data_IF_992607573263
#
_entry.id   IF_992607573263
#
_cell.length_a   1.000
_cell.length_b   1.000
_cell.length_c   1.000
_cell.angle_alpha   90.00
_cell.angle_beta   90.00
_cell.angle_gamma   90.00
#
_symmetry.space_group_name_H-M   'P 1'
#
loop_
_entity.id
_entity.type
_entity.pdbx_description
1 polymer ?
#
# COMPACT_ATOMS: atom_id res chain seq x y z
N UNK A 1 -13.41 14.68 19.27
CA UNK A 1 -12.48 14.46 17.76
C UNK A 1 -11.16 14.01 18.08
N UNK A 2 -11.35 12.45 17.74
CA UNK A 2 -10.62 11.34 17.68
C UNK A 2 -9.57 11.63 16.36
N UNK A 3 -8.36 12.29 16.68
CA UNK A 3 -7.32 12.79 15.52
C UNK A 3 -6.28 11.41 15.46
N UNK A 4 -5.97 11.13 14.51
CA UNK A 4 -4.91 10.31 14.23
C UNK A 4 -3.46 11.49 15.13
N UNK A 5 -2.63 10.85 15.88
CA UNK A 5 -1.66 10.74 16.89
C UNK A 5 -0.79 12.01 16.33
N UNK A 6 -1.01 13.04 17.83
CA UNK A 6 0.10 14.07 17.50
C UNK A 6 1.30 14.17 17.78
N UNK A 7 1.94 13.21 18.08
CA UNK A 7 3.23 12.52 17.95
C UNK A 7 4.26 13.04 15.98
N UNK A 8 4.12 14.41 16.07
CA UNK A 8 4.59 14.74 14.92
C UNK A 8 6.22 14.04 14.46
N UNK A 9 6.83 14.14 15.78
CA UNK A 9 7.53 13.54 15.40
C UNK A 9 7.85 11.96 14.84
N UNK A 10 7.74 11.32 15.50
CA UNK A 10 6.98 9.90 15.20
C UNK A 10 6.56 9.75 13.59
N UNK A 11 5.65 10.45 13.34
CA UNK A 11 4.95 10.64 12.18
C UNK A 11 6.38 11.26 10.77
N UNK A 12 6.86 11.97 11.52
CA UNK A 12 7.85 12.86 10.39
C UNK A 12 8.92 11.49 10.22
N UNK A 13 9.49 10.67 11.25
CA UNK A 13 10.41 9.53 11.21
C UNK A 13 9.53 8.53 10.07
N UNK A 14 8.50 8.35 10.19
CA UNK A 14 8.16 6.94 9.29
C UNK A 14 7.77 7.10 8.05
N UNK A 15 7.44 8.77 7.77
CA UNK A 15 7.47 9.38 6.47
C UNK A 15 8.85 9.29 5.53
N UNK A 16 10.21 9.55 6.47
CA UNK A 16 11.12 9.77 5.90
C UNK A 16 11.74 8.47 5.96
N UNK A 17 11.62 7.28 7.16
CA UNK A 17 11.84 6.33 6.19
C UNK A 17 11.13 5.24 5.21
N UNK A 18 9.94 5.82 5.40
CA UNK A 18 8.93 4.85 4.50
C UNK A 18 9.12 5.43 3.22
N UNK A 19 9.61 6.87 2.69
CA UNK A 19 9.89 7.59 1.13
C UNK A 19 10.67 7.49 1.06
N UNK A 20 11.81 7.25 1.61
CA UNK A 20 13.27 7.35 1.30
C UNK A 20 13.21 6.48 0.24
N UNK A 21 13.90 6.69 -1.26
CA UNK A 21 14.84 6.05 -2.33
C UNK A 21 15.39 4.46 -1.65
N UNK A 22 14.56 3.34 -2.29
CA UNK A 22 15.63 2.32 -2.26
C UNK A 22 16.63 2.01 -3.55
N UNK A 23 17.05 2.71 -4.50
CA UNK A 23 17.80 2.86 -5.39
C UNK A 23 19.30 2.19 -4.66
N UNK A 24 19.76 2.73 -3.96
CA UNK A 24 20.95 2.45 -3.41
C UNK A 24 21.36 1.03 -2.78
N UNK A 25 19.98 0.59 -1.80
CA UNK A 25 20.18 -1.14 -1.46
C UNK A 25 19.51 -2.02 -2.67
N UNK A 26 18.57 -1.63 -3.48
CA UNK A 26 18.46 -2.41 -4.66
C UNK A 26 19.86 -2.80 -5.61
N UNK A 27 20.40 -1.64 -5.72
CA UNK A 27 21.91 -1.79 -6.38
C UNK A 27 23.27 -2.72 -5.87
N UNK A 28 23.16 -2.64 -4.33
CA UNK A 28 23.76 -3.72 -3.55
C UNK A 28 23.20 -5.12 -3.71
N UNK A 29 21.84 -5.13 -3.00
CA UNK A 29 21.18 -6.45 -3.46
C UNK A 29 21.57 -6.77 -4.90
N UNK A 30 21.48 -6.42 -5.87
CA UNK A 30 21.58 -6.86 -7.25
C UNK A 30 22.88 -7.31 -7.04
N UNK A 31 24.10 -6.52 -6.80
CA UNK A 31 25.51 -6.68 -6.94
C UNK A 31 25.82 -7.92 -6.12
N UNK A 32 25.30 -8.29 -5.05
CA UNK A 32 25.56 -8.87 -4.30
C UNK A 32 24.74 -10.73 -4.50
N UNK A 33 23.46 -10.63 -5.53
CA UNK A 33 22.56 -12.26 -5.77
C UNK A 33 23.15 -12.28 -7.34
N UNK A 34 24.11 -11.35 -8.15
CA UNK A 34 24.40 -11.75 -9.19
C UNK A 34 23.37 -12.02 -10.55
N UNK A 35 22.00 -11.23 -9.92
CA UNK A 35 20.78 -11.59 -10.96
C UNK A 35 20.75 -10.56 -11.87
N UNK A 36 20.92 -11.76 -12.81
CA UNK A 36 20.14 -11.46 -14.37
C UNK A 36 18.70 -10.46 -14.78
N UNK A 37 17.71 -10.88 -13.40
CA UNK A 37 16.55 -10.29 -13.95
C UNK A 37 16.12 -9.40 -12.91
N UNK A 38 14.68 -8.64 -12.88
CA UNK A 38 14.24 -7.92 -12.06
C UNK A 38 13.39 -8.28 -11.56
N UNK A 39 13.10 -9.39 -11.94
CA UNK A 39 11.93 -10.08 -11.31
C UNK A 39 11.53 -9.97 -9.52
N UNK A 40 12.63 -10.25 -8.98
CA UNK A 40 12.29 -10.12 -7.42
C UNK A 40 12.13 -8.80 -6.95
N UNK A 41 12.60 -7.34 -7.80
CA UNK A 41 12.76 -5.88 -7.44
C UNK A 41 11.33 -5.32 -7.01
N UNK A 42 10.43 -5.87 -6.90
CA UNK A 42 9.20 -5.35 -6.36
C UNK A 42 9.23 -5.71 -5.10
N UNK A 43 9.26 -7.26 -4.54
CA UNK A 43 9.22 -7.77 -3.43
C UNK A 43 10.38 -7.22 -2.35
N UNK A 44 11.55 -7.08 -3.39
CA UNK A 44 12.83 -6.51 -2.56
C UNK A 44 12.83 -4.79 -1.79
N UNK A 45 11.56 -4.20 -2.76
CA UNK A 45 11.58 -2.54 -2.45
C UNK A 45 11.29 -2.90 -1.43
N UNK A 46 9.95 -3.57 -1.02
CA UNK A 46 9.00 -3.76 0.41
C UNK A 46 9.97 -4.57 1.46
N UNK A 47 10.71 -5.49 1.25
CA UNK A 47 11.73 -5.87 2.24
C UNK A 47 12.78 -4.75 2.89
N UNK A 48 13.12 -3.67 2.09
CA UNK A 48 14.20 -2.51 1.89
C UNK A 48 13.32 -1.92 3.09
N UNK A 49 11.84 -1.55 2.60
CA UNK A 49 11.08 -0.23 3.47
C UNK A 49 10.93 -1.43 4.61
N UNK A 50 10.41 -2.33 4.81
CA UNK A 50 9.70 -3.15 5.81
C UNK A 50 10.97 -2.97 7.06
N UNK A 51 12.40 -3.14 6.29
CA UNK A 51 13.56 -3.56 7.21
C UNK A 51 13.62 -2.09 8.16
N UNK A 52 13.55 -0.45 7.31
CA UNK A 52 13.54 0.67 8.14
C UNK A 52 12.99 1.14 8.87
N UNK A 53 11.25 0.44 8.48
CA UNK A 53 10.37 0.57 9.82
C UNK A 53 10.55 -0.57 10.63
N UNK A 54 10.93 -1.49 10.80
CA UNK A 54 11.17 -1.97 11.60
C UNK A 54 12.38 -1.43 12.70
N UNK A 55 13.16 -1.43 11.99
CA UNK A 55 14.85 -0.85 13.08
C UNK A 55 14.15 0.79 13.46
N UNK A 56 13.61 1.49 13.03
CA UNK A 56 12.83 2.78 13.31
C UNK A 56 11.72 2.61 14.55
N UNK A 57 10.87 1.22 14.80
CA UNK A 57 10.39 1.07 15.96
C UNK A 57 11.31 0.56 17.00
N UNK A 58 12.52 0.18 16.70
CA UNK A 58 12.84 -0.26 17.90
C UNK A 58 13.83 1.12 18.29
N UNK A 59 14.08 2.12 17.46
CA UNK A 59 15.23 3.05 17.75
C UNK A 59 14.43 3.95 18.46
N UNK A 60 12.95 3.53 18.28
CA UNK A 60 11.84 5.13 18.76
C UNK A 60 11.35 4.09 20.64
N UNK A 61 11.74 2.99 20.60
CA UNK A 61 11.14 2.49 21.86
C UNK A 61 9.96 1.48 21.29
N UNK A 62 9.17 1.62 20.12
CA UNK A 62 8.37 1.72 19.74
C UNK A 62 8.27 -0.01 19.31
N UNK A 63 6.86 -0.86 19.31
CA UNK A 63 7.28 -2.50 19.15
C UNK A 63 6.52 -2.44 17.23
N UNK A 64 7.42 -3.42 16.38
CA UNK A 64 7.17 -3.22 15.83
C UNK A 64 6.69 -4.79 15.34
N UNK A 65 5.57 -4.75 15.19
CA UNK A 65 4.16 -6.09 14.68
C UNK A 65 4.18 -6.70 13.21
N UNK A 66 4.42 -7.95 13.13
CA UNK A 66 4.56 -8.86 12.11
C UNK A 66 3.41 -9.45 11.63
N UNK A 67 2.78 -8.53 10.78
CA UNK A 67 1.36 -8.88 10.27
C UNK A 67 2.02 -10.47 8.78
N UNK A 68 1.99 -11.78 8.85
CA UNK A 68 2.53 -12.71 7.85
C UNK A 68 0.80 -12.98 6.98
N UNK A 69 0.83 -13.24 5.83
CA UNK A 69 0.17 -13.59 4.94
C UNK A 69 0.63 -14.57 4.41
N UNK A 70 0.26 -16.07 4.75
CA UNK A 70 0.79 -17.04 4.29
C UNK A 70 1.73 -17.04 4.91
N UNK A 71 2.78 -17.94 3.51
CA UNK A 71 4.49 -18.00 3.82
C UNK A 71 5.03 -17.39 2.57
N UNK A 72 4.31 -16.71 1.80
CA UNK A 72 4.97 -15.72 1.12
C UNK A 72 5.03 -14.05 0.77
N UNK A 73 4.06 -13.58 2.01
CA UNK A 73 4.70 -12.08 2.26
C UNK A 73 3.89 -11.89 3.78
N UNK A 74 5.30 -11.08 4.79
CA UNK A 74 4.62 -10.31 5.87
C UNK A 74 5.20 -9.00 5.43
N UNK A 75 3.95 -7.80 6.43
CA UNK A 75 4.35 -6.59 6.73
C UNK A 75 4.87 -6.24 7.98
N UNK A 76 5.01 -5.41 8.20
CA UNK A 76 5.90 -4.92 9.29
C UNK A 76 4.94 -3.60 9.81
N UNK A 77 4.27 -3.33 10.66
CA UNK A 77 3.81 -2.32 11.28
C UNK A 77 4.43 -1.92 12.53
N UNK A 78 3.93 -0.93 12.58
CA UNK A 78 4.26 -0.28 14.12
C UNK A 78 3.74 0.24 15.39
N UNK A 79 3.46 -0.18 16.46
CA UNK A 79 2.77 -0.24 17.26
C UNK A 79 3.25 1.06 18.57
N UNK A 80 2.82 1.97 18.28
CA UNK A 80 2.99 3.55 19.32
C UNK A 80 3.10 3.17 20.84
N UNK A 81 3.81 2.56 21.61
CA UNK A 81 3.62 2.09 22.99
C UNK A 81 2.80 2.96 23.93
N UNK A 82 2.17 4.36 23.84
CA UNK A 82 1.90 4.89 24.71
C UNK A 82 0.61 5.15 24.36
N UNK A 83 0.34 5.32 23.32
CA UNK A 83 -1.69 5.90 22.75
C UNK A 83 -2.16 4.23 21.96
N UNK A 84 -1.03 3.13 21.82
CA UNK A 84 -1.51 1.99 21.22
C UNK A 84 -2.34 2.08 20.16
N UNK A 85 -1.38 3.03 19.04
CA UNK A 85 -1.98 3.02 17.93
C UNK A 85 -1.01 2.05 16.84
N UNK A 86 -1.58 1.42 15.72
CA UNK A 86 -0.72 0.72 14.62
C UNK A 86 -1.21 1.41 13.71
N UNK A 87 0.39 1.68 13.07
CA UNK A 87 0.28 1.84 11.75
C UNK A 87 0.74 1.47 11.02
N UNK A 88 -0.38 1.41 9.92
CA UNK A 88 -0.06 0.46 8.73
C UNK A 88 0.22 1.01 7.46
N UNK A 89 1.22 0.02 6.56
CA UNK A 89 2.23 1.13 5.29
C UNK A 89 1.30 0.47 4.05
N UNK A 90 1.00 1.37 2.97
CA UNK A 90 0.62 0.43 1.62
C UNK A 90 1.38 1.65 0.53
N UNK A 91 1.12 1.58 -0.47
CA UNK A 91 1.31 1.93 -1.65
C UNK A 91 -0.40 2.63 -2.21
N UNK A 92 -0.22 4.03 -2.63
CA UNK A 92 -1.89 4.76 -2.54
C UNK A 92 -2.86 3.55 -3.33
N UNK A 93 -2.01 3.41 -4.24
CA UNK A 93 -3.10 2.47 -5.60
C UNK A 93 -3.65 1.01 -5.17
N UNK A 94 -2.12 0.29 -4.12
CA UNK A 94 -2.80 -0.29 -3.29
C UNK A 94 -4.21 -0.43 -2.46
N UNK A 95 -4.13 0.60 -1.41
CA UNK A 95 -5.12 1.12 -1.02
C UNK A 95 -5.91 1.39 -0.93
N UNK A 96 -6.20 1.91 -2.02
CA UNK A 96 -7.61 2.46 -3.07
C UNK A 96 -8.17 1.10 -3.31
N UNK A 97 -7.12 0.47 -3.73
CA UNK A 97 -8.16 -1.08 -3.92
C UNK A 97 -8.59 -1.85 -3.18
N UNK A 98 -7.75 -1.62 -2.17
CA UNK A 98 -8.31 -2.76 -0.51
C UNK A 98 -9.70 -2.02 0.15
N UNK A 99 -9.74 -0.81 -0.36
CA UNK A 99 -11.10 0.21 0.45
C UNK A 99 -11.77 -0.21 -0.36
N UNK A 100 -12.18 -0.40 -1.60
CA UNK A 100 -12.84 -0.82 -2.30
C UNK A 100 -13.62 -1.80 -1.92
N UNK A 101 -12.60 -2.84 -1.38
CA UNK A 101 -12.53 -4.52 -1.54
C UNK A 101 -13.04 -4.97 -0.24
N UNK A 102 -13.24 -3.95 0.80
CA UNK A 102 -13.58 -4.29 2.36
C UNK A 102 -14.75 -5.28 1.91
N UNK A 103 -15.20 -5.64 2.93
CA UNK A 103 -16.49 -6.92 2.88
C UNK A 103 -15.98 -8.12 2.19
N UNK A 104 -15.49 -7.74 0.79
CA UNK A 104 -15.65 -8.90 -0.02
C UNK A 104 -14.49 -9.74 0.61
N UNK A 105 -14.91 -11.25 0.36
CA UNK A 105 -14.02 -12.65 0.78
C UNK A 105 -13.23 -12.71 -0.22
N UNK A 106 -12.21 -13.57 0.10
CA UNK A 106 -11.11 -13.68 1.40
C UNK A 106 -10.96 -12.26 1.85
N UNK A 107 -11.23 -12.11 2.82
CA UNK A 107 -10.89 -10.15 3.53
C UNK A 107 -9.81 -10.38 3.72
N UNK A 108 -8.83 -9.16 3.47
CA UNK A 108 -8.25 -8.42 3.17
C UNK A 108 -7.30 -8.13 4.81
N UNK A 109 -5.97 -8.66 5.26
CA UNK A 109 -6.07 -7.90 6.59
C UNK A 109 -5.97 -6.98 7.69
N UNK A 110 -6.26 -6.01 6.34
CA UNK A 110 -6.30 -4.33 6.86
C UNK A 110 -7.81 -4.50 6.98
N UNK A 111 -8.92 -5.26 6.48
CA UNK A 111 -10.32 -5.37 6.70
C UNK A 111 -10.72 -5.75 8.61
N UNK A 112 -9.95 -7.23 8.81
CA UNK A 112 -10.20 -7.83 10.01
C UNK A 112 -9.39 -6.77 11.22
N UNK A 113 -8.05 -6.06 10.55
CA UNK A 113 -7.82 -5.20 11.81
C UNK A 113 -8.66 -3.89 12.41
N UNK A 114 -9.39 -3.24 11.47
CA UNK A 114 -10.05 -2.33 11.43
C UNK A 114 -11.07 -2.17 12.11
N UNK A 115 -11.42 -3.54 12.67
CA UNK A 115 -12.76 -3.54 13.98
C UNK A 115 -12.01 -3.41 14.99
N UNK A 116 -10.51 -2.74 15.65
CA UNK A 116 -10.27 -1.85 16.38
C UNK A 116 -10.73 -0.35 16.62
N UNK A 117 -10.81 -0.01 15.12
CA UNK A 117 -11.25 1.26 15.52
C UNK A 117 -12.89 1.33 15.05
N UNK A 118 -13.40 0.78 15.66
CA UNK A 118 -15.41 0.27 16.07
C UNK A 118 -15.27 1.45 17.27
N UNK A 119 -14.74 1.74 18.02
CA UNK A 119 -14.60 2.61 19.45
C UNK A 119 -14.93 4.12 18.45
N UNK A 120 -14.23 3.90 17.25
CA UNK A 120 -13.95 5.98 16.80
C UNK A 120 -15.38 5.81 15.80
N UNK A 121 -16.05 4.82 15.50
CA UNK A 121 -16.98 4.89 14.19
C UNK A 121 -17.76 5.97 14.46
N UNK A 122 -18.14 6.10 15.38
CA UNK A 122 -19.46 7.53 15.81
C UNK A 122 -18.77 9.08 15.02
N UNK A 123 -17.63 9.04 15.45
CA UNK A 123 -16.86 10.12 14.87
C UNK A 123 -16.43 10.11 13.64
N UNK A 124 -17.63 9.30 12.65
CA UNK A 124 -17.16 9.97 10.86
C UNK A 124 -17.62 10.42 10.63
N UNK A 125 -17.86 11.41 9.72
CA UNK A 125 -18.68 12.81 9.37
C UNK A 125 -20.05 12.23 8.68
N UNK A 126 -19.83 11.28 7.75
CA UNK A 126 -21.50 10.63 7.67
C UNK A 126 -21.66 9.12 7.92
N UNK A 127 -21.09 9.02 9.37
CA UNK A 127 -21.84 7.64 10.59
C UNK A 127 -23.25 7.17 9.72
N UNK A 128 -23.67 6.36 9.19
CA UNK A 128 -24.63 5.63 9.52
C UNK A 128 -24.92 3.82 9.93
N UNK A 129 -25.91 4.35 11.07
CA UNK A 129 -25.82 2.95 11.50
C UNK A 129 -26.74 2.29 10.51
N UNK A 130 -26.10 0.71 10.69
CA UNK A 130 -26.70 -0.06 9.67
C UNK A 130 -28.05 -0.37 10.81
N UNK A 131 -29.30 -0.66 9.76
CA UNK A 131 -30.65 -1.04 10.81
C UNK A 131 -30.04 -2.40 10.88
N UNK A 132 -29.41 -3.42 10.36
CA UNK A 132 -29.20 -4.93 10.39
C UNK A 132 -28.09 -5.51 10.35
N UNK A 133 -27.65 -5.52 11.81
CA UNK A 133 -25.92 -5.64 11.97
C UNK A 133 -26.14 -7.38 11.48
N UNK A 134 -25.58 -7.59 10.30
CA UNK A 134 -24.65 -9.05 10.37
C UNK A 134 -23.74 -8.81 11.10
N UNK A 135 -23.71 -9.77 12.43
CA UNK A 135 -22.90 -10.20 13.22
C UNK A 135 -21.78 -11.06 13.00
N UNK A 136 -22.40 -11.44 11.73
CA UNK A 136 -21.44 -12.60 11.68
C UNK A 136 -20.04 -12.31 11.18
N UNK A 137 -20.25 -11.13 10.12
CA UNK A 137 -18.90 -10.76 9.46
C UNK A 137 -18.01 -9.97 10.49
N UNK A 138 -18.67 -9.75 11.11
CA UNK A 138 -17.65 -8.73 12.27
C UNK A 138 -16.71 -9.86 13.42
N UNK A 139 -17.82 -10.97 13.53
CA UNK A 139 -17.48 -12.21 14.50
C UNK A 139 -16.26 -12.52 13.51
N UNK A 140 -16.46 -12.73 12.34
CA UNK A 140 -15.42 -13.65 11.59
C UNK A 140 -14.27 -12.41 11.84
N UNK A 141 -14.29 -10.92 11.61
CA UNK A 141 -13.47 -10.33 11.23
C UNK A 141 -12.43 -9.91 12.55
N UNK A 142 -13.30 -9.79 13.74
CA UNK A 142 -12.44 -9.78 15.35
C UNK A 142 -11.48 -11.35 14.73
N UNK A 143 -12.35 -12.26 15.25
CA UNK A 143 -11.65 -13.67 15.42
C UNK A 143 -10.36 -13.68 14.63
N UNK A 144 -10.51 -12.99 13.19
CA UNK A 144 -8.51 -13.04 12.38
C UNK A 144 -8.02 -12.18 12.59
N UNK A 145 -8.27 -10.69 13.42
CA UNK A 145 -7.95 -9.65 13.95
C UNK A 145 -6.54 -10.17 14.86
N UNK A 146 -7.85 -11.20 15.59
CA UNK A 146 -7.27 -11.68 17.05
C UNK A 146 -6.05 -12.82 16.38
N UNK A 147 -5.98 -13.43 15.43
CA UNK A 147 -5.21 -14.53 15.34
C UNK A 147 -4.08 -13.54 14.10
N UNK A 148 -4.58 -12.40 13.48
CA UNK A 148 -3.44 -11.72 13.38
C UNK A 148 -2.03 -11.00 13.94
N UNK A 149 -2.90 -10.19 14.95
CA UNK A 149 -2.12 -9.27 15.77
C UNK A 149 -1.55 -10.43 17.50
N UNK A 150 -2.16 -11.43 17.43
CA UNK A 150 -1.94 -12.39 18.43
C UNK A 150 -1.52 -11.40 19.87
N UNK A 151 -0.85 -11.51 20.85
CA UNK A 151 -0.43 -11.38 22.26
C UNK A 151 -0.37 -9.96 22.09
N UNK A 152 0.07 -9.04 20.46
CA UNK A 152 -0.49 -7.59 20.71
C UNK A 152 -2.05 -6.84 20.54
N UNK A 153 -2.80 -8.19 20.03
CA UNK A 153 -4.23 -7.79 20.32
C UNK A 153 -5.01 -6.42 20.93
N UNK A 154 -4.80 -7.07 21.95
CA UNK A 154 -4.96 -5.81 23.67
C UNK A 154 -4.18 -4.46 23.82
N UNK A 155 -3.21 -4.46 22.98
CA UNK A 155 -2.45 -3.27 23.24
C UNK A 155 -3.06 -2.03 22.14
N UNK A 156 -3.54 -2.81 21.00
CA UNK A 156 -3.92 -2.17 19.83
C UNK A 156 -5.54 -1.59 19.79
N UNK A 157 -5.29 0.12 20.51
CA UNK A 157 -6.69 0.70 20.17
C UNK A 157 -7.43 1.06 18.99
N UNK A 158 -6.45 1.73 18.15
CA UNK A 158 -6.66 1.78 16.97
C UNK A 158 -5.41 1.71 15.76
N UNK A 159 -5.88 1.47 14.64
CA UNK A 159 -5.02 1.77 13.18
C UNK A 159 -5.13 2.98 12.33
N UNK A 160 -4.02 3.25 12.06
CA UNK A 160 -3.57 4.27 11.01
C UNK A 160 -2.99 3.78 10.15
N UNK A 161 -3.59 4.45 8.99
CA UNK A 161 -3.09 3.40 7.88
C UNK A 161 -2.28 4.80 6.87
N UNK A 162 -1.16 4.31 6.60
CA UNK A 162 -0.23 5.14 5.85
C UNK A 162 -0.02 4.95 4.57
N UNK A 163 -0.63 5.74 3.41
CA UNK A 163 0.03 5.44 2.04
C UNK A 163 0.90 6.47 1.66
N UNK A 164 1.75 5.60 0.83
CA UNK A 164 2.87 6.53 -0.07
C UNK A 164 2.21 6.31 -1.79
N UNK A 165 2.32 7.25 -2.26
CA UNK A 165 2.71 7.81 -3.69
C UNK A 165 4.11 8.14 -4.44
N UNK A 166 4.04 7.19 -5.41
CA UNK A 166 5.37 7.35 -6.35
C UNK A 166 4.97 7.59 -7.48
N UNK A 167 5.69 8.33 -8.17
CA UNK A 167 5.93 8.98 -9.64
C UNK A 167 7.41 8.33 -10.19
N UNK A 168 7.49 7.65 -10.78
CA UNK A 168 8.96 6.68 -11.27
C UNK A 168 9.56 6.44 -10.62
N UNK A 169 9.34 6.00 -9.04
CA UNK A 169 10.36 5.55 -7.88
C UNK A 169 10.69 6.29 -6.92
N UNK A 170 10.01 7.91 -7.68
CA UNK A 170 9.80 8.73 -6.44
C UNK A 170 9.37 9.43 -5.40
N UNK A 171 9.32 9.08 -4.26
CA UNK A 171 8.01 9.25 -3.71
C UNK A 171 7.52 10.89 -3.35
N UNK A 172 5.72 11.03 -3.87
CA UNK A 172 5.58 12.56 -4.44
C UNK A 172 4.47 12.86 -3.36
N UNK A 173 4.15 12.00 -2.36
CA UNK A 173 2.83 12.67 -1.52
C UNK A 173 3.10 10.66 -0.56
N UNK A 174 2.75 11.39 0.66
CA UNK A 174 2.55 10.26 1.66
C UNK A 174 1.18 11.21 2.80
N UNK A 175 0.55 9.80 3.41
CA UNK A 175 -0.83 11.04 3.96
C UNK A 175 -1.14 9.24 4.67
N UNK A 176 -1.22 9.72 6.40
CA UNK A 176 -1.54 9.18 7.29
C UNK A 176 -3.31 9.30 7.44
N UNK A 177 -4.29 8.02 7.92
CA UNK A 177 -5.67 8.20 7.22
C UNK A 177 -6.15 6.84 8.75
N UNK A 178 -6.95 7.65 9.02
CA UNK A 178 -8.16 7.32 10.17
C UNK A 178 -8.98 6.78 9.63
N UNK A 179 -9.73 6.00 9.65
CA UNK A 179 -10.49 4.84 9.55
C UNK A 179 -11.59 4.38 10.07
N UNK A 180 -13.16 4.63 9.66
CA UNK A 180 -13.89 3.83 10.76
C UNK A 180 -13.30 1.89 10.20
N UNK A 181 -14.32 1.35 11.56
CA UNK A 181 -14.03 -0.22 11.01
C UNK A 181 -14.84 -0.55 9.97
N UNK A 182 -15.25 -0.03 9.02
CA UNK A 182 -16.16 -0.02 7.78
C UNK A 182 -14.93 0.58 6.89
N UNK A 183 -14.16 1.73 7.08
CA UNK A 183 -13.16 1.94 6.25
C UNK A 183 -13.69 3.13 5.32
N UNK A 184 -14.87 3.83 6.14
CA UNK A 184 -14.69 5.21 6.02
C UNK A 184 -13.74 6.08 6.55
N UNK A 185 -13.99 7.80 5.60
CA UNK A 185 -12.75 8.47 6.11
C UNK A 185 -13.59 9.06 7.49
N UNK A 186 -12.34 9.33 8.35
CA UNK A 186 -12.63 10.11 9.94
C UNK A 186 -11.71 11.04 9.65
N UNK A 187 -10.43 10.62 9.39
CA UNK A 187 -9.57 12.00 9.46
C UNK A 187 -8.54 11.65 8.81
N UNK A 188 -7.53 12.85 8.14
CA UNK A 188 -6.57 12.19 7.20
C UNK A 188 -5.40 13.58 7.14
N UNK A 189 -4.10 13.26 7.52
CA UNK A 189 -3.36 14.30 7.53
C UNK A 189 -1.97 14.43 6.63
N UNK A 190 -2.23 14.97 5.85
CA UNK A 190 -0.73 15.23 4.73
C UNK A 190 0.27 15.13 5.44
N UNK A 191 1.07 14.10 5.37
CA UNK A 191 2.97 14.14 5.85
C UNK A 191 3.57 14.99 4.41
N UNK A 192 3.48 15.04 3.10
CA UNK A 192 4.43 14.80 2.09
C UNK A 192 5.30 16.03 2.29
N UNK A 193 5.38 16.92 3.29
CA UNK A 193 6.14 18.04 3.72
C UNK A 193 7.27 17.30 4.34
N UNK A 194 7.34 16.05 4.90
CA UNK A 194 8.32 15.48 5.75
C UNK A 194 9.32 14.39 4.47
N UNK A 195 8.69 14.38 3.40
CA UNK A 195 9.54 13.34 2.17
C UNK A 195 10.83 13.87 2.57
N UNK A 196 11.78 13.00 2.49
CA UNK A 196 13.34 13.42 2.30
C UNK A 196 13.24 14.47 0.96
N UNK A 197 14.09 15.78 0.87
CA UNK A 197 14.37 16.55 0.06
C UNK A 197 15.49 16.05 -0.88
N UNK A 198 15.33 14.99 -1.96
CA UNK A 198 16.32 14.20 -2.69
C UNK A 198 16.94 15.34 -3.22
N UNK A 199 17.68 16.23 -2.68
CA UNK A 199 19.18 16.96 -3.16
C UNK A 199 20.27 16.04 -3.20
N UNK A 200 20.21 15.01 -4.26
CA UNK A 200 21.30 14.12 -4.84
C UNK A 200 20.90 13.71 -6.14
N UNK A 201 21.45 14.82 -6.82
CA UNK A 201 22.46 14.12 -8.37
C UNK A 201 21.82 12.95 -8.70
N UNK A 202 20.84 13.17 -9.36
CA UNK A 202 20.39 11.82 -10.18
C UNK A 202 21.73 12.75 -11.74
N UNK A 203 22.77 11.29 -10.94
CA UNK A 203 23.94 11.16 -11.89
C UNK A 203 22.88 10.79 -13.06
N UNK A 204 23.45 11.43 -14.25
CA UNK A 204 22.73 11.30 -15.67
C UNK A 204 22.45 9.76 -15.79
N UNK A 205 21.22 9.33 -15.87
CA UNK A 205 21.03 8.16 -16.83
C UNK A 205 21.22 8.66 -18.08
N UNK A 206 22.56 8.47 -19.01
CA UNK A 206 22.95 8.48 -19.74
C UNK A 206 21.82 7.83 -20.63
N UNK A 207 21.19 8.62 -21.49
CA UNK A 207 20.56 8.76 -22.44
C UNK A 207 20.95 9.37 -23.27
N UNK A 208 21.96 8.89 -24.17
CA UNK A 208 22.25 9.51 -25.30
C UNK A 208 21.72 8.90 -26.27
N UNK A 209 21.07 9.50 -26.52
CA UNK A 209 19.48 9.03 -27.92
C UNK A 209 19.68 10.69 -28.54
N UNK A 210 19.99 11.31 -29.74
CA UNK A 210 20.02 12.63 -30.38
C UNK A 210 18.23 12.24 -30.20
N UNK A 211 18.13 13.95 -30.22
CA UNK A 211 17.16 15.07 -30.12
C UNK A 211 16.46 14.26 -31.27
N UNK A 212 15.20 13.81 -31.19
CA UNK A 212 14.19 13.67 -32.39
C UNK A 212 12.87 14.87 -31.96
N UNK A 213 13.53 16.08 -32.89
CA UNK A 213 12.40 16.99 -33.22
C UNK A 213 10.26 17.02 -33.02
N UNK A 214 10.36 17.41 -31.70
CA UNK A 214 8.63 17.95 -32.30
C UNK A 214 7.98 17.96 -33.09
N UNK A 215 7.15 16.74 -33.51
CA UNK A 215 6.00 17.29 -34.65
C UNK A 215 4.94 17.25 -33.81
N UNK A 216 3.98 18.18 -33.56
CA UNK A 216 2.30 18.00 -33.25
C UNK A 216 1.64 17.53 -34.72
N UNK A 217 1.00 16.91 -34.56
CA UNK A 217 -0.15 16.73 -35.56
C UNK A 217 -1.42 16.53 -34.88
N UNK A 218 -2.74 16.63 -34.61
CA UNK A 218 -3.57 17.17 -34.41
C UNK A 218 -4.83 16.06 -35.20
N UNK A 219 -5.47 14.89 -34.85
CA UNK A 219 -6.96 14.70 -35.17
C UNK A 219 -7.27 13.36 -36.33
N UNK A 220 -7.57 12.77 -35.81
CA UNK A 220 -8.95 11.49 -35.90
C UNK A 220 -8.99 11.44 -37.03
N UNK A 221 -9.28 9.32 -37.27
CA UNK A 221 -9.83 8.87 -37.80
C UNK A 221 -9.99 7.66 -37.57
N UNK A 222 -11.03 6.77 -36.71
CA UNK A 222 -12.18 6.41 -37.60
C UNK A 222 -12.23 4.74 -37.92
N UNK A 223 -12.13 3.82 -36.72
CA UNK A 223 -12.52 2.80 -37.21
C UNK A 223 -12.23 1.64 -38.79
N UNK A 224 -11.41 0.39 -38.30
CA UNK A 224 -11.06 -0.53 -39.05
C UNK A 224 -11.53 -2.02 -38.29
N UNK A 225 -12.71 -2.39 -37.94
CA UNK A 225 -13.04 -3.52 -37.35
C UNK A 225 -13.41 -4.42 -38.35
N UNK A 226 -12.23 -4.76 -39.50
CA UNK A 226 -12.15 -5.73 -40.82
C UNK A 226 -11.27 -7.18 -40.63
N UNK A 227 -10.14 -6.79 -39.93
CA UNK A 227 -9.77 -7.95 -40.12
C UNK A 227 -9.74 -9.43 -38.98
N UNK A 228 -10.92 -9.42 -38.06
CA UNK A 228 -11.01 -10.26 -37.42
C UNK A 228 -11.66 -11.24 -37.91
N UNK A 229 -12.44 -11.04 -38.70
CA UNK A 229 -13.40 -12.02 -39.72
C UNK A 229 -12.86 -13.38 -40.55
N UNK A 230 -11.46 -13.13 -41.12
CA UNK A 230 -10.74 -14.28 -42.19
C UNK A 230 -9.95 -15.24 -40.86
N UNK A 231 -9.70 -15.28 -40.20
CA UNK A 231 -8.76 -16.19 -38.91
C UNK A 231 -10.19 -17.26 -38.84
N UNK A 232 -10.99 -16.74 -38.41
CA UNK A 232 -12.10 -17.76 -37.92
C UNK A 232 -12.66 -18.58 -39.04
N UNK A 233 -12.80 -18.24 -40.46
CA UNK A 233 -13.05 -19.22 -41.68
C UNK A 233 -12.28 -20.13 -41.86
N UNK A 234 -10.60 -20.25 -41.64
CA UNK A 234 -9.92 -21.24 -42.23
C UNK A 234 -9.77 -22.32 -40.87
N UNK A 235 -9.93 -22.22 -39.87
CA UNK A 235 -9.89 -23.59 -38.85
C UNK A 235 -11.05 -24.08 -38.68
N UNK A 236 -12.12 -23.52 -39.27
CA UNK A 236 -13.49 -24.64 -39.41
C UNK A 236 -13.69 -25.28 -40.76
N UNK A 237 -12.73 -24.66 -41.55
CA UNK A 237 -12.45 -26.03 -43.06
C UNK A 237 -11.53 -27.13 -42.84
N UNK A 238 -10.94 -27.67 -41.64
CA UNK A 238 -9.81 -28.30 -41.37
C UNK A 238 -10.18 -28.98 -40.34
N UNK A 239 -11.23 -29.46 -40.28
CA UNK A 239 -11.60 -30.69 -39.03
C UNK A 239 -12.39 -31.28 -39.48
N UNK A 240 -13.02 -30.96 -40.46
CA UNK A 240 -14.95 -32.00 -41.19
C UNK A 240 -13.76 -32.42 -42.17
N UNK A 241 -12.36 -33.18 -42.58
CA UNK A 241 -11.98 -33.98 -43.30
C UNK A 241 -10.93 -34.59 -42.83
N UNK A 242 -11.23 -35.27 -41.65
CA UNK A 242 -10.46 -36.27 -41.13
C UNK A 242 -11.73 -37.58 -40.54
#
# INVERSE_FOLDING_TARGET
MVSISSNAELQKKMTQAFSKSCVEELTDIKAVTGGSTNNGRNQNIWDVKYSRLHQLAIETGNTPVHIKRNALWECVTILENNTGELFIFFRDNNYKKIVRDLGKKPYHYLDCVLVKNKCIDNEAPFFQPSLFDDTSYDDEREAQSKEILGDKYDQVNKIVVFTLEEEKGIATAVKAILLTSNGELIDEVNLSQYIPNNYSTSAAINDDTPEKTIVKLKAKVKNSNEKIGEIKLSKKAKEESE
#
